data_IF_080022784746
#
_entry.id   IF_080022784746
#
_cell.length_a   1.000
_cell.length_b   1.000
_cell.length_c   1.000
_cell.angle_alpha   90.00
_cell.angle_beta   90.00
_cell.angle_gamma   90.00
#
_symmetry.space_group_name_H-M   'P 1'
#
loop_
_entity.id
_entity.type
_entity.pdbx_description
1 polymer ?
#
# COMPACT_ATOMS: atom_id res chain seq x y z
N UNK A 1 -33.39 -3.55 -30.58
CA UNK A 1 -33.32 -4.79 -30.69
C UNK A 1 -33.44 -6.01 -29.21
N UNK A 2 -33.61 -7.13 -29.20
CA UNK A 2 -33.85 -7.62 -27.98
C UNK A 2 -32.53 -7.86 -27.23
N UNK A 3 -32.67 -7.54 -25.95
CA UNK A 3 -31.74 -6.95 -25.41
C UNK A 3 -30.86 -8.93 -25.50
N UNK A 4 -29.30 -8.75 -24.99
CA UNK A 4 -28.69 -9.54 -25.41
C UNK A 4 -27.99 -10.74 -26.74
N UNK A 5 -28.62 -9.76 -27.62
CA UNK A 5 -28.58 -10.47 -29.13
C UNK A 5 -27.00 -10.53 -29.54
N UNK A 6 -26.27 -9.31 -29.17
CA UNK A 6 -24.99 -9.05 -29.76
C UNK A 6 -24.21 -9.88 -28.75
N UNK A 7 -22.65 -10.08 -28.90
CA UNK A 7 -21.77 -10.50 -27.82
C UNK A 7 -21.80 -9.42 -26.84
N UNK A 8 -21.17 -10.08 -25.40
CA UNK A 8 -20.98 -9.33 -24.24
C UNK A 8 -19.42 -8.73 -24.43
N UNK A 9 -19.40 -7.51 -23.33
CA UNK A 9 -17.80 -7.36 -22.81
C UNK A 9 -17.63 -8.17 -21.83
N UNK A 10 -15.94 -8.13 -21.85
CA UNK A 10 -14.96 -8.80 -20.71
C UNK A 10 -16.05 -9.05 -19.62
N UNK A 11 -16.46 -8.07 -19.24
CA UNK A 11 -17.25 -8.38 -17.97
C UNK A 11 -18.66 -8.95 -17.73
N UNK A 12 -19.37 -9.63 -19.07
CA UNK A 12 -20.49 -10.19 -19.47
C UNK A 12 -21.21 -9.52 -19.75
N UNK A 13 -21.01 -8.03 -19.87
CA UNK A 13 -22.32 -6.68 -20.04
C UNK A 13 -22.60 -6.80 -21.50
N UNK A 14 -23.87 -6.70 -21.69
CA UNK A 14 -25.09 -6.70 -23.23
C UNK A 14 -24.96 -5.65 -23.18
N UNK A 15 -25.04 -5.21 -24.80
CA UNK A 15 -25.61 -3.77 -25.39
C UNK A 15 -25.01 -2.31 -24.24
N UNK A 16 -23.52 -2.75 -24.50
CA UNK A 16 -22.82 -1.51 -23.09
C UNK A 16 -22.70 -0.25 -24.71
N UNK A 17 -22.94 -0.55 -25.94
CA UNK A 17 -22.58 0.22 -26.99
C UNK A 17 -24.19 -0.33 -27.97
N UNK A 18 -24.35 0.96 -28.33
CA UNK A 18 -25.98 0.78 -29.48
C UNK A 18 -26.96 0.20 -28.58
N UNK A 19 -28.10 -0.30 -29.59
CA UNK A 19 -29.28 -0.34 -28.73
C UNK A 19 -30.08 0.62 -27.99
N UNK A 20 -29.85 1.34 -26.96
CA UNK A 20 -30.47 2.22 -26.30
C UNK A 20 -29.14 2.78 -25.59
N UNK A 21 -29.07 4.15 -25.58
CA UNK A 21 -28.12 5.18 -24.56
C UNK A 21 -28.40 5.27 -23.43
N UNK A 22 -27.58 5.31 -22.22
CA UNK A 22 -28.08 4.36 -20.93
C UNK A 22 -27.96 6.28 -20.29
N UNK A 23 -29.09 6.69 -19.36
CA UNK A 23 -28.89 7.74 -18.76
C UNK A 23 -27.88 7.11 -17.89
N UNK A 24 -26.80 8.24 -17.37
CA UNK A 24 -26.30 7.81 -15.85
C UNK A 24 -26.32 8.67 -14.95
N UNK A 25 -26.19 8.80 -13.48
CA UNK A 25 -26.72 9.50 -12.49
C UNK A 25 -25.76 11.06 -12.59
N UNK A 26 -24.86 11.08 -12.78
CA UNK A 26 -23.86 11.92 -13.06
C UNK A 26 -24.04 13.40 -13.85
N UNK A 27 -24.46 14.61 -13.12
CA UNK A 27 -24.67 15.80 -14.20
C UNK A 27 -23.40 16.17 -14.94
N UNK A 28 -24.04 16.35 -16.33
CA UNK A 28 -22.93 17.15 -17.29
C UNK A 28 -22.17 18.10 -16.86
N UNK A 29 -20.55 17.80 -17.16
CA UNK A 29 -19.84 18.93 -16.88
C UNK A 29 -18.71 18.87 -17.90
N UNK A 30 -18.10 19.65 -18.15
CA UNK A 30 -16.95 20.08 -18.50
C UNK A 30 -15.55 19.27 -18.45
N UNK A 31 -15.19 18.97 -19.42
CA UNK A 31 -13.65 18.38 -18.89
C UNK A 31 -12.45 18.48 -19.47
N UNK A 32 -11.66 19.37 -18.35
CA UNK A 32 -10.14 20.07 -18.90
C UNK A 32 -9.19 19.19 -18.40
N UNK A 33 -8.62 18.71 -19.32
CA UNK A 33 -7.06 17.73 -18.64
C UNK A 33 -7.36 16.85 -17.68
N UNK A 34 -8.62 15.62 -17.84
CA UNK A 34 -8.71 15.43 -17.47
C UNK A 34 -9.84 15.02 -15.61
N UNK A 35 -10.12 16.33 -15.79
CA UNK A 35 -10.79 17.00 -14.33
C UNK A 35 -12.35 17.77 -14.86
N UNK A 36 -13.20 17.39 -13.91
CA UNK A 36 -14.48 18.22 -14.20
C UNK A 36 -14.45 19.58 -13.78
N UNK A 37 -14.60 20.46 -15.10
CA UNK A 37 -14.89 21.67 -14.77
C UNK A 37 -16.43 22.56 -15.44
N UNK A 38 -16.50 23.43 -14.38
CA UNK A 38 -17.74 24.26 -14.98
C UNK A 38 -18.94 24.06 -14.12
N UNK A 39 -20.16 24.54 -14.39
CA UNK A 39 -21.34 24.38 -14.08
C UNK A 39 -22.11 23.05 -14.03
N UNK A 40 -22.90 22.54 -13.69
CA UNK A 40 -23.35 21.51 -13.89
C UNK A 40 -24.92 21.58 -14.62
N UNK A 41 -24.61 20.93 -15.89
CA UNK A 41 -25.60 20.63 -17.03
C UNK A 41 -26.70 19.77 -16.43
N UNK A 42 -27.45 19.41 -17.74
CA UNK A 42 -28.16 18.46 -18.28
C UNK A 42 -28.24 16.73 -17.38
N UNK A 43 -28.71 15.71 -18.13
CA UNK A 43 -27.72 14.66 -17.34
C UNK A 43 -27.56 14.26 -18.75
N UNK A 44 -26.63 13.11 -18.40
CA UNK A 44 -25.79 12.23 -19.02
C UNK A 44 -26.13 10.96 -19.66
N UNK A 45 -25.89 10.94 -21.08
CA UNK A 45 -26.14 9.53 -21.77
C UNK A 45 -24.68 9.20 -22.31
N UNK A 46 -24.97 7.65 -22.66
CA UNK A 46 -23.35 6.92 -22.78
C UNK A 46 -24.11 5.97 -23.65
N UNK A 47 -23.00 5.38 -24.05
CA UNK A 47 -23.16 3.91 -25.13
C UNK A 47 -23.74 3.99 -26.62
N UNK A 48 -24.43 4.88 -26.81
CA UNK A 48 -25.18 5.83 -28.08
C UNK A 48 -26.43 4.37 -28.20
N UNK A 49 -27.00 5.01 -29.19
CA UNK A 49 -28.58 4.37 -29.28
C UNK A 49 -28.65 3.63 -31.14
N UNK A 50 -29.70 3.05 -31.28
CA UNK A 50 -30.29 2.18 -32.53
C UNK A 50 -30.16 3.26 -33.50
N UNK A 51 -30.07 4.46 -33.25
CA UNK A 51 -30.08 5.32 -34.29
C UNK A 51 -28.81 6.28 -35.41
N UNK A 52 -27.79 5.62 -34.44
CA UNK A 52 -26.35 6.32 -34.43
C UNK A 52 -25.58 5.06 -35.34
N UNK A 53 -24.63 6.07 -36.38
CA UNK A 53 -23.67 5.25 -36.97
C UNK A 53 -22.67 4.64 -36.31
N UNK A 54 -21.74 3.79 -36.88
CA UNK A 54 -20.89 3.02 -35.99
C UNK A 54 -19.91 3.86 -35.72
N UNK A 55 -19.58 5.04 -36.87
CA UNK A 55 -17.81 6.27 -36.29
C UNK A 55 -18.67 6.72 -35.68
N UNK A 56 -19.67 6.87 -34.82
CA UNK A 56 -20.21 7.88 -33.51
C UNK A 56 -20.21 7.19 -32.35
N UNK A 57 -20.21 6.04 -32.64
CA UNK A 57 -20.29 4.68 -31.40
C UNK A 57 -18.94 4.79 -30.46
N UNK A 58 -18.45 5.30 -29.19
CA UNK A 58 -17.42 5.06 -29.01
C UNK A 58 -17.81 5.02 -27.30
N UNK A 59 -16.66 4.13 -26.52
CA UNK A 59 -16.62 4.24 -25.23
C UNK A 59 -17.00 5.24 -24.09
N UNK A 60 -16.21 6.35 -24.55
CA UNK A 60 -15.80 7.56 -23.83
C UNK A 60 -16.94 8.77 -24.39
N UNK A 61 -17.70 8.23 -25.33
CA UNK A 61 -19.09 9.43 -25.84
C UNK A 61 -20.20 9.36 -24.53
N UNK A 62 -20.06 11.43 -24.06
CA UNK A 62 -20.77 11.67 -23.22
C UNK A 62 -21.72 12.56 -24.06
N UNK A 63 -23.23 12.33 -23.93
CA UNK A 63 -24.12 13.28 -24.37
C UNK A 63 -24.63 13.66 -23.57
N UNK A 64 -25.04 15.33 -23.23
CA UNK A 64 -25.62 15.95 -22.47
C UNK A 64 -27.40 16.01 -22.86
N UNK A 65 -28.38 15.70 -22.37
CA UNK A 65 -29.40 15.86 -22.65
C UNK A 65 -30.33 17.16 -21.85
N UNK A 66 -31.40 17.52 -21.76
CA UNK A 66 -32.09 18.91 -20.87
C UNK A 66 -32.73 17.59 -19.58
N UNK A 67 -32.97 18.00 -18.59
CA UNK A 67 -34.08 17.57 -17.84
C UNK A 67 -35.29 17.53 -18.04
N UNK A 68 -35.28 19.00 -18.11
CA UNK A 68 -36.73 19.49 -18.76
C UNK A 68 -36.82 20.20 -20.07
N UNK A 69 -37.99 20.03 -20.42
CA UNK A 69 -38.44 21.08 -21.69
C UNK A 69 -38.06 22.68 -21.54
N UNK A 70 -38.15 23.39 -22.42
CA UNK A 70 -38.26 25.24 -22.25
C UNK A 70 -39.54 25.19 -21.70
N UNK A 71 -40.63 24.94 -21.76
CA UNK A 71 -42.19 24.40 -20.45
C UNK A 71 -41.75 24.12 -18.93
N UNK A 72 -40.75 23.73 -18.67
CA UNK A 72 -40.21 22.62 -17.22
C UNK A 72 -41.38 21.73 -17.37
N UNK A 73 -41.65 21.29 -18.73
CA UNK A 73 -42.33 19.71 -18.92
C UNK A 73 -40.85 18.69 -18.96
N UNK A 74 -41.18 17.48 -18.23
CA UNK A 74 -40.31 16.18 -18.07
C UNK A 74 -39.52 15.87 -19.49
N UNK A 75 -38.40 15.83 -20.30
CA UNK A 75 -37.25 15.88 -20.89
C UNK A 75 -38.09 14.14 -21.45
N UNK A 76 -38.39 14.17 -22.46
CA UNK A 76 -38.87 12.32 -23.06
C UNK A 76 -37.94 11.67 -23.92
N UNK A 77 -36.82 10.77 -23.98
CA UNK A 77 -36.53 10.34 -25.59
C UNK A 77 -36.70 8.99 -25.82
N UNK A 78 -37.04 8.62 -26.75
CA UNK A 78 -37.27 7.20 -27.22
C UNK A 78 -36.39 6.37 -27.29
N UNK A 79 -35.39 6.66 -27.37
CA UNK A 79 -33.87 6.14 -27.53
C UNK A 79 -32.94 6.29 -26.19
N UNK A 80 -33.45 6.75 -25.19
CA UNK A 80 -32.67 6.73 -24.20
C UNK A 80 -33.39 5.40 -23.07
N UNK A 81 -32.76 4.87 -22.69
CA UNK A 81 -32.45 3.53 -21.63
C UNK A 81 -31.89 3.79 -20.34
N UNK A 82 -31.84 3.08 -19.34
CA UNK A 82 -31.29 2.94 -18.33
C UNK A 82 -30.37 1.56 -18.00
N UNK A 83 -29.61 1.58 -16.83
CA UNK A 83 -29.12 0.52 -16.35
C UNK A 83 -28.66 1.00 -15.04
N UNK A 84 -29.59 -0.75 -14.22
CA UNK A 84 -29.28 -0.70 -12.57
C UNK A 84 -28.01 -1.07 -12.10
N UNK A 85 -27.47 -0.06 -11.41
CA UNK A 85 -25.94 -0.85 -10.39
C UNK A 85 -26.54 -0.78 -8.79
N UNK A 86 -26.41 -2.05 -8.54
CA UNK A 86 -26.83 -2.30 -7.06
C UNK A 86 -25.39 -1.92 -6.15
N UNK A 87 -24.94 -1.15 -5.43
CA UNK A 87 -24.22 -1.50 -4.74
C UNK A 87 -24.69 -1.68 -3.13
N UNK A 88 -23.53 -2.28 -2.44
CA UNK A 88 -23.96 -1.95 -1.40
C UNK A 88 -23.51 -1.11 -0.54
N UNK A 89 -23.57 -0.88 0.51
CA UNK A 89 -23.20 0.38 2.05
C UNK A 89 -21.89 0.32 1.72
N UNK A 90 -21.17 1.16 1.67
CA UNK A 90 -19.73 0.99 1.89
C UNK A 90 -19.39 1.17 3.82
N UNK A 91 -20.37 1.11 4.39
CA UNK A 91 -20.26 1.54 6.08
C UNK A 91 -22.10 0.59 6.14
N UNK A 92 -22.10 -0.31 6.34
CA UNK A 92 -22.66 -1.04 6.74
C UNK A 92 -23.48 -0.38 8.85
N UNK A 93 -24.59 -0.87 9.15
CA UNK A 93 -24.77 -0.56 10.26
C UNK A 93 -23.91 -1.43 11.33
N UNK A 94 -23.57 -2.65 10.77
CA UNK A 94 -22.72 -3.44 12.10
C UNK A 94 -21.02 -3.12 11.67
N UNK A 95 -20.60 -2.26 11.28
CA UNK A 95 -19.04 -1.61 11.01
C UNK A 95 -19.15 0.00 11.50
N UNK A 96 -20.25 0.73 11.83
CA UNK A 96 -20.42 2.02 11.94
C UNK A 96 -19.33 2.15 13.33
N UNK A 97 -19.59 1.37 14.39
CA UNK A 97 -18.45 1.69 15.63
C UNK A 97 -16.92 1.02 14.87
N UNK A 98 -16.53 0.08 14.47
CA UNK A 98 -15.32 -0.21 13.71
C UNK A 98 -14.87 0.86 13.15
N UNK A 99 -15.82 1.29 12.32
CA UNK A 99 -15.24 2.61 11.15
C UNK A 99 -15.23 3.75 12.12
N UNK A 100 -16.31 4.13 13.49
CA UNK A 100 -15.84 5.00 13.56
C UNK A 100 -14.96 5.24 14.39
N UNK A 101 -14.61 3.87 15.75
CA UNK A 101 -13.34 3.74 16.17
C UNK A 101 -12.27 4.02 15.36
N UNK A 102 -12.23 3.49 13.95
CA UNK A 102 -11.31 3.55 13.10
C UNK A 102 -10.74 5.25 12.79
N UNK A 103 -11.57 6.04 12.40
CA UNK A 103 -11.79 7.64 12.14
C UNK A 103 -10.63 8.05 13.49
N UNK A 104 -11.34 7.98 14.66
CA UNK A 104 -11.02 8.43 15.26
C UNK A 104 -9.58 8.37 16.27
N UNK A 105 -9.17 7.04 15.90
CA UNK A 105 -7.61 6.72 15.30
C UNK A 105 -6.69 7.33 14.44
N UNK A 106 -7.38 7.73 13.37
CA UNK A 106 -6.63 8.20 12.29
C UNK A 106 -6.43 9.77 12.79
N UNK A 107 -5.42 10.63 12.18
CA UNK A 107 -5.04 12.00 12.75
C UNK A 107 -4.60 12.02 13.92
N UNK A 108 -4.24 10.75 14.63
CA UNK A 108 -3.42 11.04 15.92
C UNK A 108 -2.22 10.74 15.66
N UNK A 109 -1.24 12.02 16.42
CA UNK A 109 0.16 12.09 16.58
C UNK A 109 0.71 10.48 17.29
N UNK A 110 -0.09 10.38 17.86
CA UNK A 110 0.59 9.07 19.02
C UNK A 110 0.44 7.55 18.20
N UNK A 111 -0.29 7.83 17.25
CA UNK A 111 -0.17 6.89 15.76
C UNK A 111 1.20 6.44 15.24
N UNK A 112 1.68 7.71 15.41
CA UNK A 112 2.72 7.33 14.53
C UNK A 112 4.44 7.05 14.98
N UNK A 113 4.01 7.18 16.20
CA UNK A 113 5.34 6.61 17.23
C UNK A 113 5.12 6.73 18.36
N UNK A 114 5.55 5.73 18.77
CA UNK A 114 5.68 5.38 20.40
C UNK A 114 6.35 5.90 21.63
N UNK A 115 6.91 7.40 20.71
CA UNK A 115 7.20 8.32 21.77
C UNK A 115 6.70 9.64 21.90
N UNK A 116 5.13 9.30 21.67
CA UNK A 116 3.77 9.96 22.34
C UNK A 116 3.31 9.31 22.90
N UNK A 117 3.12 9.46 24.00
CA UNK A 117 1.68 9.01 24.74
C UNK A 117 0.48 9.47 24.11
N UNK A 118 -0.33 8.45 24.34
CA UNK A 118 -1.76 8.96 23.68
C UNK A 118 -2.77 9.82 24.63
N UNK A 119 -2.32 9.44 26.17
CA UNK A 119 -2.73 10.69 27.07
C UNK A 119 -1.92 12.25 26.97
N UNK A 120 -0.75 12.24 26.27
CA UNK A 120 -0.12 13.48 25.98
C UNK A 120 -0.82 13.63 24.64
N UNK A 121 -1.43 13.09 23.34
CA UNK A 121 -1.36 13.45 22.15
C UNK A 121 -1.92 14.87 21.80
N UNK A 122 -1.17 15.85 20.88
CA UNK A 122 -1.83 17.09 20.73
C UNK A 122 -2.36 17.19 20.05
N UNK A 123 -3.09 16.41 19.12
CA UNK A 123 -4.93 16.35 18.36
C UNK A 123 -6.00 16.10 19.28
N UNK A 124 -5.50 15.18 20.42
CA UNK A 124 -6.42 14.60 21.36
C UNK A 124 -6.88 16.22 21.95
N UNK A 125 -5.99 16.31 22.46
CA UNK A 125 -5.76 17.87 23.46
C UNK A 125 -6.75 19.34 22.64
N UNK A 126 -5.96 19.44 21.56
CA UNK A 126 -6.85 20.10 20.74
C UNK A 126 -8.46 19.88 20.35
N UNK A 127 -8.71 18.71 20.02
CA UNK A 127 -10.28 18.42 20.22
C UNK A 127 -10.66 19.10 21.62
N UNK A 128 -10.10 18.69 22.52
CA UNK A 128 -10.73 19.16 24.07
C UNK A 128 -10.67 20.75 24.13
N UNK A 129 -9.94 21.44 23.58
CA UNK A 129 -9.80 22.94 23.32
C UNK A 129 -11.08 23.27 22.84
N UNK A 130 -11.09 22.80 21.20
CA UNK A 130 -12.39 22.97 20.50
C UNK A 130 -13.83 22.51 20.92
N UNK A 131 -13.88 21.92 21.72
CA UNK A 131 -15.21 20.83 22.61
C UNK A 131 -15.27 22.36 24.36
N UNK A 132 -14.38 22.76 24.19
CA UNK A 132 -14.52 23.80 25.22
C UNK A 132 -14.90 25.37 24.80
N UNK A 133 -14.67 25.10 23.58
CA UNK A 133 -14.42 27.07 23.17
C UNK A 133 -16.14 27.24 22.96
N UNK A 134 -16.27 28.36 23.90
CA UNK A 134 -17.62 29.33 23.96
C UNK A 134 -18.57 29.88 22.45
N UNK A 135 -16.93 30.42 21.76
CA UNK A 135 -17.24 31.31 20.78
C UNK A 135 -17.55 30.01 19.57
N UNK A 136 -19.11 30.60 18.67
CA UNK A 136 -18.80 29.62 17.78
C UNK A 136 -17.98 29.92 16.31
N UNK A 137 -17.99 31.35 16.20
CA UNK A 137 -16.53 31.42 15.53
C UNK A 137 -15.43 31.01 15.71
N UNK A 138 -14.88 31.21 16.99
CA UNK A 138 -13.20 30.66 17.32
C UNK A 138 -13.66 29.07 17.03
N UNK A 139 -14.78 28.89 17.56
CA UNK A 139 -15.00 26.62 17.60
C UNK A 139 -14.95 25.94 16.01
N UNK A 140 -15.28 27.25 15.08
CA UNK A 140 -14.78 26.84 13.69
C UNK A 140 -13.73 27.19 13.29
N UNK A 141 -13.37 27.44 12.98
CA UNK A 141 -11.96 27.92 13.20
C UNK A 141 -10.88 27.39 13.57
N UNK A 142 -10.94 26.92 14.63
CA UNK A 142 -9.95 26.13 15.15
C UNK A 142 -10.24 24.75 14.66
N UNK A 143 -12.01 24.27 14.47
CA UNK A 143 -12.00 22.96 13.92
C UNK A 143 -11.75 22.54 12.41
N UNK A 144 -11.83 24.11 11.71
CA UNK A 144 -11.01 23.44 10.42
C UNK A 144 -9.37 23.42 10.55
N UNK A 145 -8.61 23.82 11.36
CA UNK A 145 -7.23 23.51 11.48
C UNK A 145 -7.30 22.79 11.97
N UNK A 146 -7.67 22.15 12.91
CA UNK A 146 -7.86 20.74 13.60
C UNK A 146 -8.03 19.56 12.51
N UNK A 147 -9.21 20.10 11.54
CA UNK A 147 -9.61 18.58 10.23
C UNK A 147 -8.23 18.84 9.37
N UNK A 148 -7.41 19.97 8.97
CA UNK A 148 -6.07 20.07 8.35
C UNK A 148 -4.77 19.34 9.28
N UNK A 149 -4.79 19.24 10.13
CA UNK A 149 -3.87 18.38 11.13
C UNK A 149 -3.93 17.58 10.67
N UNK A 150 -5.18 16.67 11.13
CA UNK A 150 -5.25 15.47 11.32
C UNK A 150 -5.46 14.96 9.91
N UNK A 151 -5.89 15.75 8.68
CA UNK A 151 -4.90 15.33 7.27
C UNK A 151 -4.09 15.28 6.89
N UNK A 152 -3.27 16.42 7.35
CA UNK A 152 -1.37 15.94 7.01
C UNK A 152 -0.96 14.71 7.95
N UNK A 153 -1.42 14.62 9.19
CA UNK A 153 -1.42 13.27 9.75
C UNK A 153 -1.50 12.23 9.73
N UNK A 154 -2.57 11.91 8.68
CA UNK A 154 -2.88 10.74 8.08
C UNK A 154 -2.21 10.86 6.67
N UNK A 155 -1.68 12.03 6.16
CA UNK A 155 -0.87 11.70 4.61
C UNK A 155 0.71 11.53 5.18
N UNK A 156 0.94 11.79 6.59
CA UNK A 156 2.42 11.54 7.23
C UNK A 156 1.81 9.79 7.93
N UNK A 157 1.53 9.47 7.86
CA UNK A 157 1.02 8.32 8.13
C UNK A 157 0.92 7.11 7.09
N UNK A 158 0.91 7.57 6.19
CA UNK A 158 0.45 6.54 4.90
C UNK A 158 2.03 6.43 4.38
N UNK A 159 2.86 7.94 4.55
CA UNK A 159 4.24 7.62 3.72
C UNK A 159 5.36 6.90 4.90
N UNK A 160 5.02 6.86 6.23
CA UNK A 160 5.56 6.09 6.99
C UNK A 160 5.07 4.53 6.98
N UNK A 161 4.18 4.23 6.72
CA UNK A 161 3.30 2.80 6.48
C UNK A 161 4.36 2.52 4.76
N UNK A 162 3.80 3.09 4.20
CA UNK A 162 4.60 2.74 2.78
C UNK A 162 6.41 2.36 2.79
N UNK A 163 6.88 3.58 4.20
CA UNK A 163 8.56 3.41 4.50
C UNK A 163 8.87 1.87 4.97
N UNK A 164 7.89 1.92 6.15
CA UNK A 164 8.03 0.27 6.84
C UNK A 164 7.60 -0.84 6.04
N UNK A 165 6.75 -1.00 5.09
CA UNK A 165 6.92 -1.88 4.04
C UNK A 165 7.97 -2.38 3.35
N UNK A 166 8.63 -0.60 2.55
CA UNK A 166 9.48 -0.93 2.05
C UNK A 166 11.07 -1.59 2.74
N UNK A 167 11.16 -0.91 4.24
CA UNK A 167 11.95 -1.32 4.62
C UNK A 167 11.92 -2.83 5.39
N UNK A 168 11.04 -3.34 5.30
CA UNK A 168 10.79 -4.73 5.75
C UNK A 168 11.22 -5.84 4.54
N UNK A 169 10.90 -5.33 3.51
CA UNK A 169 10.71 -5.74 2.43
C UNK A 169 12.80 -5.92 2.16
N UNK A 170 13.14 -4.19 2.24
CA UNK A 170 14.71 -3.80 1.90
C UNK A 170 15.35 -5.22 3.08
N UNK A 171 14.79 -5.14 4.41
CA UNK A 171 15.82 -5.98 5.30
C UNK A 171 15.47 -7.43 5.07
N UNK A 172 14.76 -7.95 4.25
CA UNK A 172 14.41 -9.65 4.04
C UNK A 172 15.49 -9.20 2.88
N UNK A 173 16.12 -8.95 1.63
CA UNK A 173 16.84 -8.68 0.81
C UNK A 173 18.55 -8.54 1.07
N UNK A 174 18.42 -8.02 2.32
CA UNK A 174 19.51 -7.69 3.00
C UNK A 174 20.11 -9.13 4.30
N UNK A 175 19.13 -9.52 4.14
CA UNK A 175 19.30 -10.74 4.85
C UNK A 175 19.60 -12.06 3.81
N UNK A 176 19.01 -12.08 2.84
CA UNK A 176 19.35 -13.15 1.47
C UNK A 176 21.01 -12.36 1.00
N UNK A 177 21.15 -11.64 0.78
CA UNK A 177 22.41 -11.15 1.02
C UNK A 177 23.40 -11.56 1.93
N UNK A 178 23.22 -12.01 3.05
CA UNK A 178 24.21 -12.36 3.87
C UNK A 178 23.84 -13.71 3.91
N UNK A 179 23.11 -14.65 3.61
CA UNK A 179 23.21 -16.16 3.33
C UNK A 179 23.95 -16.25 1.65
N UNK A 180 23.86 -14.99 0.80
CA UNK A 180 24.52 -15.42 -0.47
C UNK A 180 26.23 -15.21 -0.05
N UNK A 181 26.50 -14.07 0.77
CA UNK A 181 28.13 -14.32 1.07
C UNK A 181 28.01 -15.27 1.79
N UNK A 182 27.60 -15.75 2.73
CA UNK A 182 27.96 -17.06 3.37
C UNK A 182 28.34 -17.97 2.72
N UNK A 183 27.39 -18.77 1.95
CA UNK A 183 27.71 -19.97 0.59
C UNK A 183 28.86 -19.61 -0.04
N UNK A 184 28.90 -18.21 -0.82
CA UNK A 184 30.51 -18.08 -1.61
C UNK A 184 31.49 -18.10 -0.52
N UNK A 185 31.37 -17.71 0.92
CA UNK A 185 32.65 -17.75 1.69
C UNK A 185 33.34 -19.29 2.49
N UNK A 186 31.33 -19.87 2.39
CA UNK A 186 31.63 -21.47 2.47
C UNK A 186 32.19 -22.17 1.30
N UNK A 187 32.17 -21.80 0.53
CA UNK A 187 33.00 -22.34 -0.93
C UNK A 187 34.21 -21.95 -1.31
N UNK A 188 34.30 -20.89 -0.79
CA UNK A 188 36.00 -20.72 -0.98
C UNK A 188 36.59 -21.15 0.12
N UNK A 189 36.35 -21.12 1.03
CA UNK A 189 37.21 -22.03 2.19
C UNK A 189 37.18 -23.44 2.13
N UNK A 190 36.39 -24.01 0.89
CA UNK A 190 36.74 -25.70 1.25
C UNK A 190 37.12 -25.36 0.11
N UNK A 191 37.70 -24.45 -1.00
CA UNK A 191 38.74 -24.29 -2.20
C UNK A 191 39.84 -24.49 -1.64
N UNK A 192 40.24 -23.15 -0.88
CA UNK A 192 41.00 -23.00 -0.09
C UNK A 192 41.69 -24.28 0.84
N UNK A 193 41.39 -24.97 1.35
CA UNK A 193 41.43 -26.41 2.37
C UNK A 193 41.83 -27.53 1.45
N UNK A 194 41.20 -27.73 -0.11
CA UNK A 194 41.93 -28.25 -0.59
C UNK A 194 43.02 -28.10 -1.27
N UNK A 195 42.97 -26.92 -1.85
CA UNK A 195 44.92 -25.96 -2.40
C UNK A 195 45.45 -26.29 -1.36
N UNK A 196 45.59 -26.20 0.10
CA UNK A 196 46.52 -26.73 1.08
C UNK A 196 46.72 -27.73 1.71
N UNK A 197 45.72 -29.08 0.94
CA UNK A 197 46.29 -30.24 1.01
C UNK A 197 47.11 -30.79 0.18
N UNK A 198 46.75 -30.00 -0.93
CA UNK A 198 46.98 -30.64 -2.58
C UNK A 198 48.53 -29.83 -2.33
N UNK A 199 49.24 -29.33 -1.23
CA UNK A 199 50.37 -28.22 -1.47
C UNK A 199 50.73 -27.15 -2.37
N UNK A 200 49.09 -26.72 -3.08
CA UNK A 200 49.27 -25.36 -3.53
C UNK A 200 49.50 -24.40 -3.26
N UNK A 201 50.73 -23.71 -2.51
CA UNK A 201 50.53 -22.60 -1.38
C UNK A 201 50.29 -21.48 -2.13
N UNK A 202 50.15 -21.48 -3.50
CA UNK A 202 50.24 -20.02 -3.90
C UNK A 202 48.70 -19.70 -4.24
N UNK A 203 48.15 -20.57 -4.74
CA UNK A 203 46.32 -20.69 -4.70
C UNK A 203 45.84 -20.73 -3.42
N UNK A 204 46.35 -21.26 -2.82
CA UNK A 204 46.02 -21.10 -1.17
C UNK A 204 45.74 -19.77 -0.60
N UNK A 205 46.82 -19.05 -0.90
CA UNK A 205 47.75 -17.49 -0.50
C UNK A 205 46.27 -16.53 -1.41
N UNK A 206 45.92 -17.14 -2.64
CA UNK A 206 45.17 -16.18 -3.59
C UNK A 206 43.39 -16.21 -2.56
N UNK A 207 43.26 -17.55 -2.26
CA UNK A 207 42.34 -17.72 -1.76
C UNK A 207 41.65 -17.16 -0.40
N UNK A 208 42.81 -17.29 0.82
CA UNK A 208 43.58 -16.58 1.54
C UNK A 208 42.66 -14.91 2.11
N UNK A 209 43.22 -14.19 1.03
CA UNK A 209 42.89 -12.67 0.52
C UNK A 209 41.25 -12.55 0.06
N UNK A 210 40.52 -13.41 -0.90
CA UNK A 210 39.02 -13.26 -0.84
C UNK A 210 38.07 -14.07 0.16
N UNK A 211 38.74 -14.62 0.79
CA UNK A 211 37.84 -14.54 2.43
C UNK A 211 38.09 -13.63 2.83
N UNK A 212 39.09 -13.01 3.14
CA UNK A 212 39.56 -11.67 4.31
C UNK A 212 38.28 -10.77 3.52
N UNK A 213 38.37 -10.85 2.59
CA UNK A 213 37.20 -10.11 2.14
C UNK A 213 35.72 -10.10 2.17
N UNK A 214 35.75 -11.28 1.82
CA UNK A 214 34.29 -12.06 1.70
C UNK A 214 33.76 -11.65 3.35
N UNK A 215 34.23 -12.31 4.18
CA UNK A 215 34.51 -11.98 5.69
C UNK A 215 34.07 -10.42 6.03
N UNK A 216 34.60 -9.69 5.95
CA UNK A 216 34.11 -8.06 6.06
C UNK A 216 33.16 -7.78 5.32
N UNK A 217 32.76 -8.33 4.06
CA UNK A 217 31.64 -8.07 3.23
C UNK A 217 30.02 -8.81 3.55
N UNK A 218 30.89 -10.05 4.32
CA UNK A 218 29.38 -10.52 5.58
C UNK A 218 29.14 -9.65 6.58
N UNK A 219 30.27 -9.23 7.46
CA UNK A 219 30.26 -8.31 8.68
C UNK A 219 29.79 -6.88 8.09
N UNK A 220 30.11 -6.87 7.10
CA UNK A 220 29.18 -5.39 6.54
C UNK A 220 27.62 -5.52 6.35
N UNK A 221 27.29 -6.60 5.94
CA UNK A 221 26.02 -6.76 5.42
C UNK A 221 24.67 -6.94 6.67
N UNK A 222 25.68 -7.93 7.67
CA UNK A 222 25.19 -7.53 9.16
C UNK A 222 24.60 -6.62 9.69
N UNK A 223 26.22 -5.65 9.74
CA UNK A 223 25.51 -4.54 10.14
C UNK A 223 24.62 -3.58 9.43
N UNK A 224 24.64 -3.51 8.20
CA UNK A 224 23.14 -3.12 7.50
C UNK A 224 22.23 -3.83 8.01
N UNK A 225 21.81 -5.32 8.40
CA UNK A 225 20.47 -5.48 8.75
C UNK A 225 20.52 -4.72 10.19
N UNK A 226 21.87 -4.90 11.38
CA UNK A 226 21.30 -4.21 12.41
C UNK A 226 20.59 -2.72 12.27
N UNK A 227 21.63 -2.00 11.76
CA UNK A 227 20.64 -0.54 11.40
C UNK A 227 19.24 -0.75 11.05
N UNK A 228 19.02 -1.43 9.82
CA UNK A 228 17.32 -1.83 9.82
C UNK A 228 16.47 -2.10 10.73
N UNK A 229 17.60 -2.61 12.21
CA UNK A 229 16.46 -3.10 13.11
C UNK A 229 16.31 -1.96 14.25
N UNK A 230 17.13 -1.08 14.31
CA UNK A 230 17.08 0.16 15.08
C UNK A 230 16.27 1.24 13.91
N UNK A 231 16.17 1.12 12.54
CA UNK A 231 15.24 2.10 12.06
C UNK A 231 13.66 1.67 11.98
N UNK A 232 13.65 0.45 12.18
CA UNK A 232 12.12 -0.78 12.33
C UNK A 232 11.86 -0.13 13.59
N UNK A 233 12.49 0.38 14.81
CA UNK A 233 11.86 0.35 15.95
C UNK A 233 10.96 2.26 16.08
N UNK A 234 11.32 3.23 14.97
CA UNK A 234 10.97 4.18 14.91
C UNK A 234 9.12 3.73 14.55
N UNK A 235 9.05 3.16 14.14
CA UNK A 235 7.63 2.71 13.70
C UNK A 235 6.79 2.18 15.23
N UNK A 236 5.25 2.22 14.96
CA UNK A 236 4.83 1.44 16.34
C UNK A 236 4.64 -0.06 15.67
N UNK A 237 4.77 -0.71 16.35
CA UNK A 237 4.47 -1.92 16.50
C UNK A 237 3.16 -2.82 15.67
N UNK A 238 2.14 -1.85 15.85
CA UNK A 238 1.21 -1.99 14.97
C UNK A 238 1.35 -1.58 13.61
N UNK A 239 1.96 -0.30 12.86
CA UNK A 239 2.43 -0.24 12.08
C UNK A 239 3.12 -1.11 11.20
N UNK A 240 4.51 -1.74 12.14
CA UNK A 240 5.32 -2.80 11.51
C UNK A 240 4.40 -4.16 11.03
N UNK A 241 3.51 -4.29 12.19
CA UNK A 241 2.96 -5.99 11.67
C UNK A 241 1.45 -5.56 10.82
N UNK A 242 0.52 -4.66 10.33
CA UNK A 242 0.13 -4.38 9.56
C UNK A 242 1.26 -4.42 8.28
N UNK A 243 1.54 -3.81 7.84
CA UNK A 243 2.92 -3.64 6.68
C UNK A 243 3.53 -4.86 6.59
N UNK A 244 3.66 -5.57 7.51
CA UNK A 244 4.52 -7.05 7.31
C UNK A 244 3.59 -7.72 6.65
N UNK A 245 2.03 -8.09 6.96
CA UNK A 245 0.86 -8.57 6.52
C UNK A 245 0.98 -8.51 4.92
N UNK A 246 0.66 -7.29 4.95
CA UNK A 246 0.79 -6.83 3.17
C UNK A 246 1.99 -7.15 2.58
N UNK A 247 3.55 -7.06 3.02
CA UNK A 247 4.68 -7.69 2.39
C UNK A 247 4.70 -9.13 2.06
N UNK A 248 3.93 -9.77 3.08
CA UNK A 248 4.05 -11.16 3.32
C UNK A 248 2.86 -11.71 1.40
N UNK A 249 0.90 -11.05 1.43
CA UNK A 249 0.94 -11.35 0.82
C UNK A 249 1.18 -11.07 -0.88
N UNK A 250 2.15 -9.72 -0.75
CA UNK A 250 2.83 -9.41 -2.15
C UNK A 250 3.96 -10.57 -2.39
N UNK A 251 4.43 -10.84 -1.61
CA UNK A 251 5.93 -11.94 -1.73
C UNK A 251 5.14 -13.10 -2.07
N UNK A 252 4.05 -13.73 -1.79
CA UNK A 252 3.38 -14.63 -1.58
C UNK A 252 2.74 -14.89 -3.08
N UNK A 253 2.68 -14.02 -3.57
CA UNK A 253 2.19 -13.90 -5.33
C UNK A 253 3.35 -14.05 -6.31
N UNK A 254 4.66 -14.21 -5.87
CA UNK A 254 5.73 -14.50 -6.46
C UNK A 254 6.39 -15.52 -6.21
N UNK A 255 6.15 -16.79 -6.82
CA UNK A 255 6.50 -18.48 -6.57
C UNK A 255 8.43 -17.93 -6.59
N UNK A 256 8.50 -19.09 -5.24
CA UNK A 256 10.06 -19.67 -4.92
C UNK A 256 10.77 -18.34 -4.42
N UNK A 257 10.75 -17.62 -5.20
CA UNK A 257 11.76 -16.12 -4.39
C UNK A 257 10.94 -15.70 -3.57
N UNK A 258 9.64 -15.77 -3.18
CA UNK A 258 8.27 -14.92 -2.49
C UNK A 258 8.78 -15.30 -1.15
N UNK A 259 8.86 -17.41 -0.81
CA UNK A 259 8.93 -17.87 0.01
C UNK A 259 10.23 -17.66 0.83
N UNK A 260 11.44 -17.66 0.10
CA UNK A 260 12.56 -17.15 1.20
C UNK A 260 12.22 -16.18 1.57
N UNK A 261 12.19 -15.18 0.86
CA UNK A 261 12.04 -13.39 1.37
C UNK A 261 10.82 -13.46 2.46
N UNK A 262 10.18 -14.08 2.46
CA UNK A 262 8.59 -14.43 3.47
C UNK A 262 9.20 -14.70 4.93
N UNK A 263 9.94 -16.43 4.79
CA UNK A 263 10.70 -16.35 5.82
C UNK A 263 11.36 -15.37 6.62
N UNK A 264 12.50 -14.63 5.60
CA UNK A 264 13.34 -13.75 5.86
C UNK A 264 12.76 -11.86 6.65
N UNK A 265 11.62 -11.74 6.07
CA UNK A 265 10.84 -10.68 6.62
C UNK A 265 10.08 -11.27 7.88
N UNK A 266 9.72 -12.73 8.35
CA UNK A 266 9.28 -12.68 9.30
C UNK A 266 10.34 -12.56 10.64
N UNK A 267 11.52 -13.08 10.37
CA UNK A 267 12.37 -13.09 11.09
C UNK A 267 12.67 -11.48 11.35
N UNK A 268 12.84 -10.57 10.69
CA UNK A 268 13.02 -9.42 10.77
C UNK A 268 12.23 -8.91 11.95
N UNK A 269 11.23 -9.17 11.00
CA UNK A 269 10.14 -8.25 11.99
C UNK A 269 10.39 -8.98 13.97
N UNK A 270 10.61 -10.10 14.41
CA UNK A 270 10.83 -10.68 15.11
C UNK A 270 11.92 -10.31 15.57
N UNK A 271 13.00 -9.73 15.20
CA UNK A 271 14.13 -8.94 15.43
C UNK A 271 14.21 -7.70 15.74
N UNK A 272 13.23 -7.19 15.28
CA UNK A 272 12.75 -5.66 15.23
C UNK A 272 12.00 -5.21 16.95
N UNK A 273 11.14 -6.40 17.14
CA UNK A 273 10.38 -6.55 18.13
C UNK A 273 11.55 -6.98 19.58
N UNK A 274 12.42 -7.32 19.38
CA UNK A 274 13.78 -8.25 20.38
C UNK A 274 14.86 -6.87 21.13
N UNK A 275 14.85 -6.15 19.62
CA UNK A 275 15.55 -5.14 19.64
C UNK A 275 15.52 -3.83 20.29
N UNK A 276 13.84 -3.60 20.12
CA UNK A 276 13.01 -2.81 20.67
C UNK A 276 13.16 -3.09 22.16
N UNK A 277 13.47 -4.41 22.97
CA UNK A 277 12.87 -4.33 24.23
C UNK A 277 14.32 -4.45 24.94
N UNK A 278 15.44 -4.52 24.26
CA UNK A 278 17.20 -4.37 24.87
C UNK A 278 17.48 -3.65 24.27
N UNK A 279 17.57 -2.51 23.41
CA UNK A 279 18.22 -1.52 22.15
C UNK A 279 19.64 -2.12 21.92
N UNK A 280 19.87 -3.66 22.05
CA UNK A 280 21.33 -4.07 21.58
C UNK A 280 20.37 -5.44 20.72
N UNK A 281 21.45 -5.78 19.85
CA UNK A 281 21.86 -6.50 18.60
C UNK A 281 22.96 -7.08 18.93
N UNK A 282 23.34 -8.65 19.17
CA UNK A 282 24.71 -9.26 19.15
C UNK A 282 24.69 -9.39 17.59
N UNK A 283 25.78 -9.01 17.04
CA UNK A 283 26.06 -9.59 15.39
C UNK A 283 26.57 -11.01 15.11
N UNK A 284 26.97 -11.53 15.95
CA UNK A 284 27.17 -13.55 15.83
C UNK A 284 25.94 -14.44 16.14
N UNK A 285 24.97 -13.51 17.28
CA UNK A 285 23.63 -14.17 17.04
C UNK A 285 22.54 -13.87 16.00
N UNK A 286 22.81 -12.36 15.54
CA UNK A 286 21.76 -12.22 14.47
C UNK A 286 22.41 -13.07 13.42
N UNK A 287 23.95 -13.13 12.61
CA UNK A 287 24.20 -13.77 11.90
C UNK A 287 23.73 -15.53 12.07
N UNK A 288 23.60 -15.98 13.21
CA UNK A 288 23.53 -17.66 13.03
C UNK A 288 22.00 -17.71 13.06
N UNK A 289 21.21 -16.76 13.29
CA UNK A 289 19.77 -16.94 13.91
C UNK A 289 19.51 -16.72 12.02
N UNK A 290 20.44 -15.32 11.15
CA UNK A 290 19.74 -15.38 9.65
C UNK A 290 20.38 -16.22 8.77
N UNK A 291 21.53 -16.80 9.34
CA UNK A 291 21.66 -18.28 8.24
C UNK A 291 20.73 -19.08 8.76
N UNK A 292 20.57 -19.81 10.07
CA UNK A 292 19.37 -21.21 10.01
C UNK A 292 17.97 -20.50 9.48
N UNK A 293 17.57 -19.50 9.18
CA UNK A 293 16.54 -18.91 8.85
C UNK A 293 16.75 -19.43 6.84
N UNK A 294 18.05 -19.95 6.62
CA UNK A 294 17.98 -19.87 5.04
C UNK A 294 18.11 -21.54 4.91
N UNK A 295 18.09 -22.87 6.21
CA UNK A 295 18.03 -23.97 5.70
C UNK A 295 16.71 -24.23 5.29
N UNK A 296 16.37 -25.32 4.33
CA UNK A 296 15.51 -26.21 4.28
C UNK A 296 14.81 -26.71 5.42
N UNK A 297 13.25 -25.76 5.68
CA UNK A 297 12.78 -26.56 7.15
C UNK A 297 12.17 -28.13 6.50
N UNK A 298 12.49 -29.52 7.35
CA UNK A 298 12.33 -30.82 6.49
C UNK A 298 11.08 -30.78 6.55
#
# INVERSE_FOLDING_TARGET
MPIGTKQPNPLGLFDVIGNAAEMVQESFQLVNAGRLQGAYGGFVVKGGNYLEGEGTLFTGMRREYPLFGVDGTEQRNETTGFRVAIGALSAPRSRYQELFEQWQKEGRLAGLTDDIDAAQDPTKRLDSIIAAATDPRQQAELGLVNEELKRNVSLIARQREEAAGNLIQSAALVAETVNNYNIRLTNLQNTQAKAEAAGDQTSARMYGAAIANGRAALDGAVAIYIDNLASGTRYTDAVIQAQFQRVKEELNRKPVLGNSLVTRATLFVRHVGEYRQNRRADPATILKELLASAAPRP
#
